data_IF_187736920464
#
_entry.id   IF_187736920464
#
_cell.length_a   1.000
_cell.length_b   1.000
_cell.length_c   1.000
_cell.angle_alpha   90.00
_cell.angle_beta   90.00
_cell.angle_gamma   90.00
#
_symmetry.space_group_name_H-M   'P 1'
#
loop_
_entity.id
_entity.type
_entity.pdbx_description
1 polymer ?
#
# COMPACT_ATOMS: atom_id res chain seq x y z
N UNK A 1 -10.99 7.11 -7.49
CA UNK A 1 -9.71 7.32 -8.00
C UNK A 1 -9.42 6.19 -8.42
N UNK A 2 -8.57 5.63 -9.35
CA UNK A 2 -8.27 5.05 -10.41
C UNK A 2 -8.14 3.62 -9.76
N UNK A 3 -9.43 2.50 -9.30
CA UNK A 3 -9.27 1.54 -9.34
C UNK A 3 -7.96 0.55 -9.37
N UNK A 4 -6.88 1.21 -10.57
CA UNK A 4 -6.20 0.47 -10.40
C UNK A 4 -4.78 0.54 -9.69
N UNK A 5 -4.79 1.64 -8.70
CA UNK A 5 -3.75 1.92 -7.58
C UNK A 5 -4.26 0.95 -6.26
N UNK A 6 -5.55 1.01 -6.44
CA UNK A 6 -5.77 -0.11 -5.18
C UNK A 6 -5.56 -1.48 -5.15
N UNK A 7 -6.07 -2.03 -6.71
CA UNK A 7 -5.91 -3.26 -7.36
C UNK A 7 -4.18 -3.68 -7.13
N UNK A 8 -3.34 -3.02 -7.81
CA UNK A 8 -2.10 -2.94 -7.89
C UNK A 8 -1.34 -2.98 -6.69
N UNK A 9 -1.79 -2.25 -5.61
CA UNK A 9 -0.89 -2.03 -4.25
C UNK A 9 -1.44 -3.55 -3.76
N UNK A 10 -2.55 -3.85 -3.44
CA UNK A 10 -3.18 -5.34 -2.87
C UNK A 10 -2.36 -6.27 -3.82
N UNK A 11 -2.44 -6.21 -4.70
CA UNK A 11 -1.26 -7.52 -5.43
C UNK A 11 -0.04 -7.63 -5.14
N UNK A 12 0.83 -6.52 -4.94
CA UNK A 12 1.81 -6.23 -4.68
C UNK A 12 2.04 -6.39 -3.34
N UNK A 13 1.05 -6.46 -2.54
CA UNK A 13 1.14 -6.56 -1.13
C UNK A 13 1.37 -8.20 -0.94
N UNK A 14 0.29 -8.39 -1.60
CA UNK A 14 -0.24 -10.35 -1.47
C UNK A 14 0.78 -10.95 -2.34
N UNK A 15 1.52 -10.52 -3.06
CA UNK A 15 2.47 -10.94 -4.05
C UNK A 15 3.85 -11.24 -3.13
N UNK A 16 3.77 -10.83 -1.60
CA UNK A 16 4.88 -10.40 -0.72
C UNK A 16 4.85 -11.11 0.45
N UNK A 17 3.42 -11.44 0.66
CA UNK A 17 2.90 -12.30 1.68
C UNK A 17 2.47 -11.49 2.92
N UNK A 18 2.59 -10.54 2.52
CA UNK A 18 2.72 -9.33 3.56
C UNK A 18 1.19 -8.97 3.91
N UNK A 19 0.68 -8.94 5.54
CA UNK A 19 -0.24 -8.48 5.88
C UNK A 19 -0.61 -6.99 5.92
N UNK A 20 -2.35 -6.66 6.08
CA UNK A 20 -2.62 -5.15 6.60
C UNK A 20 -1.62 -4.42 7.47
N UNK A 21 -1.76 -5.34 8.24
CA UNK A 21 -1.16 -4.73 10.06
C UNK A 21 0.51 -4.81 9.27
N UNK A 22 1.15 -5.93 8.88
CA UNK A 22 2.73 -5.73 8.47
C UNK A 22 2.87 -4.50 7.81
N UNK A 23 2.31 -4.13 6.78
CA UNK A 23 2.74 -2.55 5.65
C UNK A 23 2.41 -1.82 6.28
N UNK A 24 1.16 -1.57 7.35
CA UNK A 24 1.25 -0.82 8.34
C UNK A 24 1.96 -0.28 9.10
N UNK A 25 2.67 -1.05 10.14
CA UNK A 25 3.83 -1.37 10.77
C UNK A 25 5.27 -0.83 10.12
N UNK A 26 5.33 -1.13 9.07
CA UNK A 26 6.61 -0.73 8.03
C UNK A 26 6.20 1.12 7.81
N UNK A 27 5.09 1.37 7.80
CA UNK A 27 4.93 2.69 7.00
C UNK A 27 4.31 3.60 8.04
N UNK A 28 4.62 3.06 9.14
CA UNK A 28 3.82 3.49 10.85
C UNK A 28 2.39 4.45 10.84
N UNK A 29 1.64 3.84 9.77
CA UNK A 29 0.29 4.01 9.35
C UNK A 29 -0.69 3.34 10.03
N UNK A 30 -1.98 3.37 10.44
CA UNK A 30 -3.14 2.41 10.97
C UNK A 30 -3.46 1.60 9.92
N UNK A 31 -3.59 -0.09 10.37
CA UNK A 31 -4.10 -1.22 9.25
C UNK A 31 -5.34 -0.91 8.54
N UNK A 32 -6.19 0.27 8.94
CA UNK A 32 -7.58 1.10 8.51
C UNK A 32 -7.07 1.46 7.61
N UNK A 33 -5.85 2.63 7.47
CA UNK A 33 -5.55 3.27 6.20
C UNK A 33 -5.37 2.24 5.04
N UNK A 34 -4.57 1.25 5.39
CA UNK A 34 -3.67 0.33 4.25
C UNK A 34 -5.41 -0.42 3.94
N UNK A 35 -6.42 -0.48 4.53
CA UNK A 35 -7.44 -1.13 4.29
C UNK A 35 -8.55 -0.32 3.03
N UNK A 36 -8.26 1.05 3.70
CA UNK A 36 -9.06 2.04 3.10
C UNK A 36 -8.19 2.32 1.66
N UNK A 37 -7.37 2.28 1.68
CA UNK A 37 -6.43 2.00 0.02
C UNK A 37 -6.83 1.51 -0.60
N UNK A 38 -6.80 -0.17 -0.37
CA UNK A 38 -7.09 -1.30 -0.83
C UNK A 38 -8.12 -1.25 -1.31
N UNK A 39 -9.10 -1.06 -1.20
CA UNK A 39 -10.61 -0.60 -1.46
C UNK A 39 -10.85 0.70 -2.16
N UNK A 40 -10.23 1.81 -2.47
CA UNK A 40 -9.85 2.99 -3.08
C UNK A 40 -10.96 3.90 -2.31
N UNK A 41 -11.30 4.05 -1.20
CA UNK A 41 -11.50 4.23 -0.54
C UNK A 41 -11.13 6.14 0.39
N UNK A 42 -9.61 6.05 0.13
CA UNK A 42 -8.53 6.75 0.17
C UNK A 42 -7.24 6.95 -0.73
N UNK A 43 -6.49 7.84 -0.50
CA UNK A 43 -4.74 7.45 -1.25
C UNK A 43 -3.92 7.67 0.07
N UNK A 44 -2.62 7.23 -0.59
CA UNK A 44 -1.31 7.56 0.75
C UNK A 44 -1.21 8.69 0.18
N UNK A 45 -0.95 9.57 1.11
CA UNK A 45 -0.32 10.87 1.54
C UNK A 45 0.69 11.41 0.30
N UNK A 46 0.86 12.52 -0.17
CA UNK A 46 2.60 12.73 -0.69
C UNK A 46 3.54 12.26 -0.30
N UNK A 47 3.87 12.08 0.80
CA UNK A 47 4.85 11.59 1.49
C UNK A 47 4.74 10.70 1.55
N UNK A 48 4.02 9.35 1.60
CA UNK A 48 4.07 7.97 1.28
C UNK A 48 3.96 7.57 0.50
N UNK A 49 3.28 7.87 -1.18
CA UNK A 49 3.83 7.41 -1.95
C UNK A 49 4.82 6.80 -2.49
N UNK A 50 5.87 7.58 -2.76
CA UNK A 50 7.23 7.86 -2.90
C UNK A 50 7.51 6.60 -2.04
N UNK A 51 7.83 6.26 -1.19
CA UNK A 51 7.92 5.54 -0.44
C UNK A 51 7.55 4.07 -0.50
N UNK A 52 6.11 3.97 -0.76
CA UNK A 52 5.63 2.73 -1.25
C UNK A 52 6.51 2.61 -2.54
N UNK A 53 6.12 2.92 -3.32
CA UNK A 53 6.95 2.97 -4.94
C UNK A 53 8.41 2.37 -4.77
N UNK A 54 9.04 3.08 -4.38
CA UNK A 54 10.60 2.60 -3.91
C UNK A 54 10.47 0.79 -2.82
N UNK A 55 9.52 0.59 -1.92
CA UNK A 55 10.01 -0.21 -1.07
C UNK A 55 8.91 -1.04 -2.20
N UNK A 56 8.13 -0.97 -2.94
CA UNK A 56 7.78 -2.29 -3.84
C UNK A 56 8.64 -2.72 -5.20
N UNK A 57 9.39 -1.69 -5.63
CA UNK A 57 10.58 -1.65 -7.13
C UNK A 57 11.74 -2.26 -6.86
N UNK A 58 11.72 -2.38 -5.69
CA UNK A 58 12.96 -2.81 -5.32
C UNK A 58 13.53 -4.49 -5.41
N UNK A 59 12.89 -4.86 -6.15
CA UNK A 59 12.76 -6.71 -7.06
C UNK A 59 12.83 -6.66 -8.04
N UNK A 60 13.91 -6.53 -8.84
CA UNK A 60 14.29 -7.06 -10.14
C UNK A 60 15.19 -8.09 -9.87
#
# INVERSE_FOLDING_TARGET
MPIYFSEKFKDLRKARNLTQEQIADIFHISPQAVSRWETGATYPDIEILPHLAIFFQSYS
#
